data_IF_754619364531
#
_entry.id   IF_754619364531
#
_cell.length_a   1.000
_cell.length_b   1.000
_cell.length_c   1.000
_cell.angle_alpha   90.00
_cell.angle_beta   90.00
_cell.angle_gamma   90.00
#
_symmetry.space_group_name_H-M   'P 1'
#
loop_
_entity.id
_entity.type
_entity.pdbx_description
1 polymer ?
2 non-polymer ?
3 non-polymer ?
4 non-polymer ?
5 non-polymer ?
6 water ?
#
# COMPACT_ATOMS: atom_id res chain seq x y z
N UNK A 4 7.82 -18.68 -6.07
CA UNK A 4 8.51 -18.11 -4.86
C UNK A 4 8.72 -16.60 -4.96
N UNK A 5 9.29 -16.15 -6.07
CA UNK A 5 9.46 -14.71 -6.33
C UNK A 5 8.11 -14.09 -6.65
N UNK A 6 7.76 -13.05 -5.91
CA UNK A 6 6.45 -12.41 -6.01
C UNK A 6 6.63 -10.95 -6.37
N UNK A 7 5.78 -10.47 -7.27
CA UNK A 7 5.87 -9.10 -7.78
C UNK A 7 4.51 -8.46 -7.73
N UNK A 8 4.43 -7.29 -7.10
CA UNK A 8 3.18 -6.53 -7.11
C UNK A 8 3.27 -5.41 -8.12
N UNK A 9 2.58 -5.55 -9.25
CA UNK A 9 2.57 -4.52 -10.28
C UNK A 9 1.67 -3.39 -9.83
N UNK A 10 2.27 -2.24 -9.54
CA UNK A 10 1.57 -1.19 -8.83
C UNK A 10 1.29 0.04 -9.69
N UNK A 11 0.02 0.47 -9.67
CA UNK A 11 -0.38 1.77 -10.18
C UNK A 11 -0.30 2.79 -9.05
N UNK A 12 0.51 3.85 -9.24
CA UNK A 12 0.62 4.93 -8.27
C UNK A 12 -0.08 6.14 -8.84
N UNK A 13 -0.94 6.75 -8.03
CA UNK A 13 -1.75 7.88 -8.46
C UNK A 13 -1.52 9.02 -7.47
N UNK A 14 -1.32 10.22 -8.01
CA UNK A 14 -1.19 11.43 -7.19
C UNK A 14 -2.29 12.39 -7.59
N UNK A 15 -2.95 13.02 -6.63
CA UNK A 15 -4.06 13.93 -6.97
C UNK A 15 -3.55 15.34 -7.32
N UNK A 16 -4.47 16.21 -7.71
CA UNK A 16 -4.08 17.56 -8.11
C UNK A 16 -3.37 18.33 -6.99
N UNK A 17 -3.74 18.08 -5.74
CA UNK A 17 -3.11 18.71 -4.58
C UNK A 17 -1.63 18.34 -4.46
N UNK A 18 -1.31 17.07 -4.73
CA UNK A 18 0.08 16.62 -4.78
C UNK A 18 0.88 17.33 -5.88
N UNK A 19 0.26 17.47 -7.06
CA UNK A 19 0.87 18.16 -8.18
C UNK A 19 1.12 19.62 -7.85
N UNK A 20 0.14 20.25 -7.20
CA UNK A 20 0.23 21.67 -6.84
C UNK A 20 1.39 21.94 -5.90
N UNK A 21 1.58 21.05 -4.92
CA UNK A 21 2.64 21.20 -3.92
C UNK A 21 4.03 20.79 -4.39
N UNK A 22 4.15 19.58 -4.91
CA UNK A 22 5.46 19.02 -5.29
C UNK A 22 5.93 19.47 -6.67
N UNK A 23 4.98 19.89 -7.52
CA UNK A 23 5.28 20.38 -8.86
C UNK A 23 6.12 19.43 -9.68
N UNK A 24 7.14 19.98 -10.37
CA UNK A 24 8.05 19.20 -11.21
C UNK A 24 8.79 18.05 -10.52
N UNK A 25 8.96 18.12 -9.20
CA UNK A 25 9.64 17.06 -8.45
C UNK A 25 8.75 15.91 -8.01
N UNK A 26 7.47 15.95 -8.38
CA UNK A 26 6.48 14.96 -7.93
C UNK A 26 6.83 13.53 -8.32
N UNK A 27 7.17 13.31 -9.60
CA UNK A 27 7.46 11.95 -10.08
C UNK A 27 8.62 11.35 -9.29
N UNK A 28 9.71 12.10 -9.16
CA UNK A 28 10.85 11.63 -8.37
C UNK A 28 10.47 11.35 -6.91
N UNK A 29 9.64 12.22 -6.34
CA UNK A 29 9.18 12.04 -4.96
C UNK A 29 8.39 10.74 -4.81
N UNK A 30 7.45 10.48 -5.70
CA UNK A 30 6.61 9.28 -5.58
C UNK A 30 7.43 8.01 -5.72
N UNK A 31 8.38 8.01 -6.65
CA UNK A 31 9.26 6.87 -6.83
C UNK A 31 10.18 6.68 -5.61
N UNK A 32 10.56 7.79 -4.97
CA UNK A 32 11.39 7.72 -3.76
C UNK A 32 10.59 7.10 -2.62
N UNK A 33 9.36 7.57 -2.43
CA UNK A 33 8.45 7.02 -1.43
C UNK A 33 8.22 5.53 -1.67
N UNK A 34 7.94 5.15 -2.93
CA UNK A 34 7.67 3.76 -3.25
C UNK A 34 8.91 2.86 -3.14
N UNK A 35 10.09 3.38 -3.44
CA UNK A 35 11.32 2.64 -3.20
C UNK A 35 11.48 2.30 -1.72
N UNK A 36 11.18 3.26 -0.85
CA UNK A 36 11.30 3.03 0.58
C UNK A 36 10.28 2.01 1.06
N UNK A 37 9.03 2.11 0.57
CA UNK A 37 8.03 1.10 0.89
C UNK A 37 8.45 -0.28 0.39
N UNK A 38 9.04 -0.33 -0.80
CA UNK A 38 9.50 -1.60 -1.37
C UNK A 38 10.60 -2.22 -0.53
N UNK A 39 11.48 -1.39 0.01
CA UNK A 39 12.53 -1.88 0.90
C UNK A 39 11.93 -2.59 2.11
N UNK A 40 10.86 -2.04 2.67
CA UNK A 40 10.20 -2.71 3.80
C UNK A 40 9.64 -4.07 3.42
N UNK A 41 9.08 -4.18 2.22
CA UNK A 41 8.48 -5.45 1.80
C UNK A 41 9.49 -6.52 1.42
N UNK A 42 10.77 -6.16 1.36
CA UNK A 42 11.84 -7.13 1.13
C UNK A 42 12.55 -7.54 2.42
N UNK A 43 12.23 -6.87 3.52
CA UNK A 43 12.92 -7.15 4.78
C UNK A 43 12.59 -8.57 5.25
N UNK A 44 13.60 -9.34 5.69
CA UNK A 44 13.40 -10.74 6.09
C UNK A 44 12.34 -11.00 7.18
N UNK A 45 12.08 -10.00 8.03
CA UNK A 45 11.06 -10.07 9.07
C UNK A 45 9.66 -10.32 8.50
N UNK A 46 9.44 -10.04 7.22
CA UNK A 46 8.14 -10.30 6.59
C UNK A 46 7.93 -11.79 6.24
N UNK A 47 8.98 -12.60 6.37
CA UNK A 47 8.95 -14.07 6.13
C UNK A 47 8.75 -14.45 4.66
N UNK A 48 7.76 -13.85 4.00
CA UNK A 48 7.53 -14.06 2.56
C UNK A 48 7.64 -12.74 1.81
N UNK A 49 8.86 -12.35 1.43
CA UNK A 49 9.08 -11.08 0.76
C UNK A 49 8.34 -10.97 -0.56
N UNK A 50 7.98 -9.75 -0.89
CA UNK A 50 7.38 -9.44 -2.19
C UNK A 50 8.06 -8.19 -2.73
N UNK A 51 8.14 -8.12 -4.06
CA UNK A 51 8.76 -7.01 -4.76
C UNK A 51 7.67 -6.05 -5.20
N UNK A 52 7.60 -4.88 -4.56
CA UNK A 52 6.66 -3.83 -4.93
C UNK A 52 7.23 -3.09 -6.12
N UNK A 53 6.60 -3.22 -7.28
CA UNK A 53 7.14 -2.63 -8.51
C UNK A 53 6.17 -1.59 -9.05
N UNK A 54 6.62 -0.35 -9.18
CA UNK A 54 5.79 0.67 -9.82
C UNK A 54 5.81 0.44 -11.33
N UNK A 55 4.64 0.17 -11.90
CA UNK A 55 4.53 -0.05 -13.34
C UNK A 55 3.78 1.04 -14.08
N UNK A 56 2.94 1.79 -13.38
CA UNK A 56 2.20 2.90 -13.97
C UNK A 56 2.12 4.02 -12.96
N UNK A 57 2.20 5.26 -13.46
CA UNK A 57 2.20 6.43 -12.60
C UNK A 57 1.29 7.48 -13.22
N UNK A 58 0.25 7.85 -12.49
CA UNK A 58 -0.75 8.80 -12.96
C UNK A 58 -0.72 10.03 -12.07
N UNK A 59 -0.52 11.20 -12.67
CA UNK A 59 -0.61 12.46 -11.94
C UNK A 59 -1.83 13.18 -12.46
N UNK A 60 -2.82 13.38 -11.59
CA UNK A 60 -4.10 13.98 -11.97
C UNK A 60 -4.01 15.51 -12.03
N UNK A 65 -14.95 13.03 -13.74
CA UNK A 65 -13.52 13.10 -14.06
C UNK A 65 -12.75 12.06 -13.24
N UNK A 66 -11.79 12.50 -12.41
CA UNK A 66 -11.03 11.60 -11.55
C UNK A 66 -11.81 11.23 -10.30
N UNK A 67 -11.14 10.61 -9.32
CA UNK A 67 -11.83 10.20 -8.11
C UNK A 67 -12.18 11.38 -7.21
N UNK A 68 -13.23 11.21 -6.42
CA UNK A 68 -13.67 12.24 -5.47
C UNK A 68 -12.82 12.12 -4.22
N UNK A 69 -12.01 13.15 -3.96
CA UNK A 69 -11.16 13.19 -2.78
C UNK A 69 -11.73 14.19 -1.77
N UNK A 70 -12.02 13.71 -0.57
CA UNK A 70 -12.52 14.56 0.51
C UNK A 70 -12.07 14.09 1.88
N UNK A 71 -12.49 14.80 2.93
CA UNK A 71 -12.11 14.49 4.31
C UNK A 71 -12.36 13.04 4.71
N UNK A 72 -13.48 12.46 4.27
CA UNK A 72 -13.80 11.09 4.67
C UNK A 72 -12.82 10.12 4.02
N UNK A 73 -12.01 9.46 4.84
CA UNK A 73 -11.09 8.44 4.33
C UNK A 73 -11.86 7.30 3.66
N UNK A 74 -12.95 6.87 4.28
CA UNK A 74 -13.76 5.78 3.75
C UNK A 74 -14.33 6.07 2.38
N UNK A 75 -14.92 7.25 2.22
CA UNK A 75 -15.52 7.61 0.96
C UNK A 75 -14.48 7.86 -0.11
N UNK A 76 -13.35 8.46 0.28
CA UNK A 76 -12.26 8.68 -0.66
C UNK A 76 -11.72 7.35 -1.18
N UNK A 77 -11.57 6.38 -0.27
CA UNK A 77 -11.11 5.06 -0.67
C UNK A 77 -12.08 4.42 -1.67
N UNK A 78 -13.37 4.48 -1.34
CA UNK A 78 -14.39 3.88 -2.21
C UNK A 78 -14.42 4.56 -3.58
N UNK A 79 -14.34 5.89 -3.60
CA UNK A 79 -14.34 6.62 -4.86
C UNK A 79 -13.11 6.28 -5.69
N UNK A 80 -11.94 6.27 -5.05
CA UNK A 80 -10.69 5.93 -5.74
C UNK A 80 -10.75 4.52 -6.31
N UNK A 81 -11.24 3.58 -5.52
CA UNK A 81 -11.24 2.18 -5.92
C UNK A 81 -12.19 1.93 -7.08
N UNK A 82 -13.30 2.67 -7.12
CA UNK A 82 -14.20 2.61 -8.27
C UNK A 82 -13.54 3.18 -9.52
N UNK A 83 -12.84 4.30 -9.35
CA UNK A 83 -12.20 5.01 -10.46
C UNK A 83 -11.06 4.19 -11.07
N UNK A 84 -10.23 3.58 -10.22
CA UNK A 84 -9.04 2.87 -10.72
C UNK A 84 -9.42 1.65 -11.56
N UNK A 85 -10.59 1.08 -11.31
CA UNK A 85 -11.05 -0.07 -12.08
C UNK A 85 -11.06 0.25 -13.58
N UNK A 86 -11.43 1.48 -13.92
CA UNK A 86 -11.50 1.91 -15.32
C UNK A 86 -10.18 2.00 -16.07
N UNK A 87 -9.07 2.13 -15.33
CA UNK A 87 -7.75 2.19 -15.92
C UNK A 87 -7.16 0.80 -16.15
N UNK A 88 -7.72 -0.22 -15.52
CA UNK A 88 -7.12 -1.54 -15.60
C UNK A 88 -7.61 -2.30 -16.83
N UNK A 89 -6.93 -3.40 -17.12
CA UNK A 89 -7.33 -4.29 -18.20
C UNK A 89 -7.80 -5.61 -17.61
N UNK A 90 -8.53 -6.41 -18.39
CA UNK A 90 -9.07 -7.66 -17.83
C UNK A 90 -8.05 -8.73 -17.46
N UNK A 91 -6.91 -8.77 -18.16
CA UNK A 91 -5.94 -9.87 -18.00
C UNK A 91 -4.56 -9.41 -17.53
N UNK A 92 -4.01 -10.14 -16.56
CA UNK A 92 -2.70 -9.83 -15.99
C UNK A 92 -1.56 -9.95 -17.00
N UNK A 93 -1.78 -10.72 -18.06
CA UNK A 93 -0.77 -10.85 -19.11
C UNK A 93 -0.66 -9.62 -20.02
N UNK A 94 -1.66 -8.74 -19.99
CA UNK A 94 -1.60 -7.46 -20.68
C UNK A 94 -0.63 -6.57 -19.92
N UNK A 95 0.36 -5.97 -20.60
CA UNK A 95 1.38 -5.16 -19.91
C UNK A 95 0.79 -3.96 -19.14
N UNK A 96 -0.37 -3.46 -19.55
CA UNK A 96 -1.01 -2.32 -18.87
C UNK A 96 -1.73 -2.75 -17.59
N UNK A 97 -1.89 -4.05 -17.38
CA UNK A 97 -2.58 -4.52 -16.18
C UNK A 97 -1.76 -4.23 -14.95
N UNK A 98 -2.44 -3.90 -13.86
CA UNK A 98 -1.79 -3.71 -12.57
C UNK A 98 -2.52 -4.51 -11.49
N UNK A 99 -1.76 -4.87 -10.46
CA UNK A 99 -2.25 -5.70 -9.34
C UNK A 99 -2.78 -4.91 -8.14
N UNK A 100 -2.33 -3.68 -7.96
CA UNK A 100 -2.83 -2.85 -6.88
C UNK A 100 -2.71 -1.39 -7.27
N UNK A 101 -3.56 -0.56 -6.67
CA UNK A 101 -3.60 0.86 -6.95
C UNK A 101 -3.49 1.63 -5.64
N UNK A 102 -2.57 2.60 -5.59
CA UNK A 102 -2.36 3.41 -4.39
C UNK A 102 -2.44 4.89 -4.75
N UNK A 103 -3.26 5.62 -4.01
CA UNK A 103 -3.45 7.05 -4.19
C UNK A 103 -2.72 7.84 -3.11
N UNK A 104 -1.93 8.81 -3.51
CA UNK A 104 -1.34 9.79 -2.60
C UNK A 104 -2.08 11.11 -2.78
N UNK A 105 -2.47 11.70 -1.65
CA UNK A 105 -3.17 12.97 -1.66
C UNK A 105 -2.61 13.86 -0.56
N UNK A 106 -2.77 15.16 -0.73
CA UNK A 106 -2.47 16.12 0.35
C UNK A 106 -3.71 16.39 1.19
N UNK A 107 -4.86 15.87 0.78
CA UNK A 107 -6.09 16.00 1.59
C UNK A 107 -5.86 15.43 2.98
N UNK A 108 -6.32 16.16 4.00
CA UNK A 108 -6.31 15.66 5.37
C UNK A 108 -7.44 14.65 5.51
N UNK A 109 -7.09 13.36 5.50
CA UNK A 109 -8.08 12.29 5.58
C UNK A 109 -8.54 12.11 7.00
N UNK A 110 -9.82 11.80 7.16
CA UNK A 110 -10.41 11.66 8.49
C UNK A 110 -11.22 10.38 8.67
N UNK A 111 -11.35 9.99 9.93
CA UNK A 111 -12.28 8.95 10.37
C UNK A 111 -13.56 9.60 10.85
N UNK A 112 -14.31 8.86 11.66
CA UNK A 112 -15.63 9.31 12.11
C UNK A 112 -15.56 10.47 13.12
N UNK A 113 -14.55 10.48 13.98
CA UNK A 113 -14.46 11.51 15.04
C UNK A 113 -13.20 12.37 14.99
N UNK A 114 -12.10 11.82 14.48
CA UNK A 114 -10.84 12.54 14.38
C UNK A 114 -10.30 12.50 12.95
N UNK A 115 -9.37 13.40 12.67
CA UNK A 115 -8.64 13.42 11.40
C UNK A 115 -7.20 12.93 11.56
N UNK A 116 -6.94 12.19 12.62
CA UNK A 116 -5.61 11.65 12.90
C UNK A 116 -5.17 10.62 11.86
N UNK A 117 -6.11 9.96 11.21
CA UNK A 117 -5.77 8.92 10.23
C UNK A 117 -4.90 9.48 9.10
N UNK A 118 -4.01 8.64 8.59
CA UNK A 118 -3.12 9.01 7.48
C UNK A 118 -3.38 8.17 6.23
N UNK A 119 -4.33 7.26 6.26
CA UNK A 119 -4.56 6.37 5.12
C UNK A 119 -5.65 5.35 5.39
N UNK A 120 -6.03 4.62 4.35
CA UNK A 120 -7.00 3.55 4.52
C UNK A 120 -6.88 2.61 3.35
N UNK A 121 -7.22 1.34 3.58
CA UNK A 121 -7.17 0.33 2.54
C UNK A 121 -8.17 -0.76 2.79
N UNK A 122 -8.51 -1.46 1.72
CA UNK A 122 -9.27 -2.71 1.82
C UNK A 122 -8.33 -3.81 2.34
N UNK A 123 -8.88 -4.75 3.11
CA UNK A 123 -8.05 -5.78 3.75
C UNK A 123 -8.06 -7.11 3.00
N UNK A 124 -6.88 -7.60 2.61
CA UNK A 124 -6.74 -8.93 1.98
C UNK A 124 -7.29 -9.00 0.57
N UNK A 125 -6.98 -7.99 -0.22
CA UNK A 125 -7.60 -7.79 -1.52
C UNK A 125 -6.62 -7.77 -2.68
N UNK A 126 -5.36 -8.16 -2.46
CA UNK A 126 -4.30 -7.83 -3.43
C UNK A 126 -4.56 -8.34 -4.85
N UNK A 127 -5.18 -9.51 -4.98
CA UNK A 127 -5.43 -10.08 -6.31
C UNK A 127 -6.89 -10.04 -6.74
N UNK A 128 -7.62 -9.10 -6.15
CA UNK A 128 -8.96 -8.73 -6.59
C UNK A 128 -8.91 -7.35 -7.22
N UNK A 129 -8.89 -7.27 -8.55
CA UNK A 129 -8.81 -5.96 -9.20
C UNK A 129 -9.91 -4.95 -8.85
N UNK A 130 -11.06 -5.44 -8.41
CA UNK A 130 -12.14 -4.55 -7.98
C UNK A 130 -11.91 -3.91 -6.61
N UNK A 131 -10.99 -4.47 -5.82
CA UNK A 131 -10.81 -4.07 -4.43
C UNK A 131 -9.37 -3.79 -4.00
N UNK A 132 -8.39 -4.00 -4.88
CA UNK A 132 -6.97 -3.91 -4.48
C UNK A 132 -6.51 -2.45 -4.52
N UNK A 133 -6.82 -1.75 -3.44
CA UNK A 133 -6.77 -0.28 -3.39
C UNK A 133 -6.32 0.21 -2.03
N UNK A 134 -5.56 1.32 -2.04
CA UNK A 134 -5.17 2.02 -0.82
C UNK A 134 -5.04 3.50 -1.10
N UNK A 135 -5.27 4.29 -0.04
CA UNK A 135 -5.05 5.73 -0.08
C UNK A 135 -4.11 6.14 1.04
N UNK A 136 -3.30 7.16 0.77
CA UNK A 136 -2.30 7.67 1.69
C UNK A 136 -2.36 9.19 1.69
N UNK A 137 -2.46 9.76 2.89
CA UNK A 137 -2.28 11.19 3.10
C UNK A 137 -0.78 11.46 3.16
N UNK A 138 -0.28 12.23 2.20
CA UNK A 138 1.14 12.55 2.11
C UNK A 138 1.52 13.57 3.16
N UNK A 139 2.31 13.15 4.15
CA UNK A 139 2.73 14.05 5.22
C UNK A 139 4.03 14.75 4.88
N UNK A 140 4.72 14.26 3.86
CA UNK A 140 5.95 14.87 3.36
C UNK A 140 7.25 14.25 3.86
N UNK A 141 7.16 13.37 4.86
CA UNK A 141 8.36 12.77 5.47
C UNK A 141 8.25 11.26 5.71
N UNK A 142 7.10 10.82 6.22
CA UNK A 142 6.91 9.43 6.61
C UNK A 142 5.93 8.69 5.70
N UNK A 143 5.72 9.19 4.49
CA UNK A 143 4.66 8.64 3.63
C UNK A 143 4.93 7.20 3.20
N UNK A 144 6.21 6.82 3.15
CA UNK A 144 6.54 5.45 2.82
C UNK A 144 6.08 4.47 3.91
N UNK A 145 6.11 4.89 5.16
CA UNK A 145 5.65 4.05 6.25
C UNK A 145 4.13 3.89 6.20
N UNK A 146 3.42 4.97 5.92
CA UNK A 146 1.97 4.90 5.76
C UNK A 146 1.64 3.99 4.58
N UNK A 147 2.35 4.14 3.48
CA UNK A 147 2.11 3.30 2.32
C UNK A 147 2.36 1.83 2.68
N UNK A 148 3.42 1.54 3.43
CA UNK A 148 3.70 0.17 3.85
C UNK A 148 2.58 -0.37 4.75
N UNK A 149 2.06 0.46 5.64
CA UNK A 149 0.95 0.06 6.52
C UNK A 149 -0.30 -0.31 5.69
N UNK A 150 -0.63 0.54 4.72
CA UNK A 150 -1.83 0.29 3.94
C UNK A 150 -1.66 -0.92 3.06
N UNK A 151 -0.49 -1.06 2.44
CA UNK A 151 -0.22 -2.25 1.65
C UNK A 151 -0.16 -3.52 2.53
N UNK A 152 0.29 -3.41 3.77
CA UNK A 152 0.16 -4.52 4.72
C UNK A 152 -1.28 -4.98 4.87
N UNK A 153 -2.20 -4.03 5.05
CA UNK A 153 -3.63 -4.37 5.08
C UNK A 153 -4.08 -5.06 3.79
N UNK A 154 -3.62 -4.56 2.64
CA UNK A 154 -3.99 -5.14 1.34
C UNK A 154 -3.55 -6.61 1.30
N UNK A 155 -2.42 -6.91 1.97
CA UNK A 155 -1.90 -8.27 2.13
C UNK A 155 -2.46 -9.06 3.33
N UNK A 156 -3.57 -8.58 3.87
CA UNK A 156 -4.37 -9.26 4.92
C UNK A 156 -3.83 -9.13 6.33
N UNK A 157 -2.96 -8.16 6.55
CA UNK A 157 -2.40 -7.98 7.89
C UNK A 157 -3.37 -7.22 8.77
N UNK A 158 -3.38 -7.61 10.05
CA UNK A 158 -4.12 -6.93 11.09
C UNK A 158 -3.20 -5.96 11.83
N UNK A 159 -3.79 -5.13 12.68
CA UNK A 159 -2.99 -4.34 13.61
C UNK A 159 -2.39 -5.19 14.69
N UNK A 160 -1.23 -4.78 15.18
CA UNK A 160 -0.46 -5.57 16.12
C UNK A 160 -1.06 -5.60 17.53
N UNK A 161 -2.05 -4.77 17.80
CA UNK A 161 -2.76 -4.80 19.09
C UNK A 161 -4.09 -5.56 19.01
N UNK A 162 -4.37 -6.16 17.86
CA UNK A 162 -5.53 -7.05 17.71
C UNK A 162 -5.31 -8.34 18.52
N UNK A 163 -6.41 -9.02 18.85
CA UNK A 163 -6.31 -10.23 19.69
C UNK A 163 -5.47 -11.35 19.06
N UNK A 164 -5.65 -11.63 17.75
CA UNK A 164 -4.81 -12.65 17.13
C UNK A 164 -3.32 -12.30 17.18
N UNK A 165 -3.00 -11.02 17.07
CA UNK A 165 -1.60 -10.61 17.08
C UNK A 165 -0.96 -10.75 18.46
N UNK A 166 -1.75 -10.60 19.53
CA UNK A 166 -1.24 -10.76 20.92
C UNK A 166 -0.58 -12.13 21.08
N UNK A 167 -1.28 -13.16 20.62
CA UNK A 167 -0.83 -14.54 20.73
C UNK A 167 0.33 -14.90 19.79
N UNK A 168 0.44 -14.19 18.66
CA UNK A 168 1.55 -14.40 17.72
C UNK A 168 2.78 -13.55 18.05
N UNK A 169 2.58 -12.38 18.66
CA UNK A 169 3.67 -11.45 18.96
C UNK A 169 4.31 -11.66 20.33
N UNK A 170 3.52 -12.19 21.28
CA UNK A 170 3.99 -12.36 22.65
C UNK A 170 3.82 -11.08 23.44
N UNK A 171 4.10 -11.13 24.76
CA UNK A 171 3.88 -9.98 25.64
C UNK A 171 4.94 -8.87 25.49
N UNK A 172 6.15 -9.24 25.10
CA UNK A 172 7.25 -8.28 25.00
C UNK A 172 7.36 -7.69 23.60
N UNK A 175 4.89 -1.63 20.19
CA UNK A 175 4.26 -0.69 19.24
C UNK A 175 5.27 -0.16 18.23
N UNK A 176 6.19 -1.03 17.82
CA UNK A 176 7.41 -0.66 17.14
C UNK A 176 7.46 -1.23 15.72
N UNK A 177 6.30 -1.56 15.16
CA UNK A 177 6.26 -2.20 13.84
C UNK A 177 5.33 -1.46 12.89
N UNK A 178 5.41 -1.80 11.61
CA UNK A 178 4.60 -1.14 10.56
C UNK A 178 3.10 -1.27 10.83
N UNK A 179 2.66 -2.40 11.37
CA UNK A 179 1.24 -2.61 11.57
C UNK A 179 0.77 -2.22 12.97
N UNK A 180 1.53 -1.36 13.65
CA UNK A 180 1.00 -0.69 14.84
C UNK A 180 -0.24 0.09 14.42
N UNK A 181 -1.21 0.26 15.34
CA UNK A 181 -2.46 0.94 14.95
C UNK A 181 -2.32 2.44 14.69
N UNK A 182 -1.28 3.05 15.26
CA UNK A 182 -0.92 4.43 14.98
C UNK A 182 0.57 4.49 14.73
N UNK A 183 1.01 5.50 13.98
CA UNK A 183 2.41 5.55 13.61
C UNK A 183 3.27 5.82 14.82
N UNK A 184 4.28 4.98 14.99
CA UNK A 184 5.30 5.16 16.02
C UNK A 184 6.62 4.83 15.35
N UNK A 185 7.71 4.98 16.09
CA UNK A 185 9.04 4.71 15.53
C UNK A 185 9.21 3.21 15.24
N UNK A 186 9.44 2.90 13.96
CA UNK A 186 9.49 1.53 13.48
C UNK A 186 10.89 0.97 13.70
N UNK A 187 10.95 -0.24 14.27
CA UNK A 187 12.20 -0.94 14.56
C UNK A 187 12.92 -1.31 13.25
N UNK A 188 14.16 -0.81 13.05
CA UNK A 188 14.82 -1.11 11.77
C UNK A 188 15.16 -2.59 11.58
N UNK A 189 15.34 -3.33 12.67
CA UNK A 189 15.62 -4.78 12.60
C UNK A 189 14.36 -5.64 12.51
N UNK A 190 13.19 -5.04 12.71
CA UNK A 190 11.95 -5.81 12.67
C UNK A 190 10.78 -4.90 12.28
N UNK A 191 10.77 -4.42 11.03
CA UNK A 191 9.62 -3.60 10.59
C UNK A 191 8.30 -4.35 10.68
N UNK A 192 8.32 -5.66 10.47
CA UNK A 192 7.11 -6.48 10.53
C UNK A 192 7.15 -7.36 11.75
N UNK A 193 6.06 -7.35 12.51
CA UNK A 193 5.91 -8.23 13.66
C UNK A 193 5.74 -9.68 13.21
N UNK A 194 5.90 -10.64 14.15
CA UNK A 194 5.58 -12.02 13.80
C UNK A 194 4.12 -12.21 13.33
N UNK A 195 3.21 -11.41 13.88
CA UNK A 195 1.82 -11.49 13.45
C UNK A 195 1.69 -11.09 11.98
N UNK A 196 2.34 -9.99 11.60
CA UNK A 196 2.30 -9.53 10.20
C UNK A 196 2.86 -10.60 9.27
N UNK A 197 4.01 -11.16 9.64
CA UNK A 197 4.63 -12.22 8.86
C UNK A 197 3.70 -13.42 8.71
N UNK A 198 3.04 -13.82 9.80
CA UNK A 198 2.14 -14.97 9.76
C UNK A 198 0.98 -14.70 8.81
N UNK A 199 0.39 -13.51 8.88
CA UNK A 199 -0.80 -13.22 8.11
C UNK A 199 -0.52 -13.11 6.61
N UNK A 200 0.59 -12.48 6.23
CA UNK A 200 0.94 -12.44 4.80
C UNK A 200 1.33 -13.84 4.29
N UNK A 201 2.00 -14.62 5.13
CA UNK A 201 2.42 -15.96 4.75
C UNK A 201 1.19 -16.86 4.52
N UNK A 202 0.26 -16.85 5.46
CA UNK A 202 -0.99 -17.62 5.30
C UNK A 202 -1.72 -17.18 4.04
N UNK A 203 -1.80 -15.87 3.83
CA UNK A 203 -2.51 -15.29 2.68
C UNK A 203 -1.96 -15.84 1.35
N UNK A 204 -0.64 -15.85 1.22
CA UNK A 204 0.02 -16.36 0.02
C UNK A 204 -0.03 -17.89 -0.07
N UNK A 205 0.16 -18.55 1.07
CA UNK A 205 0.08 -20.02 1.12
C UNK A 205 -1.30 -20.52 0.72
N UNK A 206 -2.33 -19.74 1.05
CA UNK A 206 -3.73 -20.09 0.73
C UNK A 206 -4.14 -19.74 -0.71
N UNK A 207 -3.24 -19.13 -1.46
CA UNK A 207 -3.44 -18.91 -2.90
C UNK A 207 -3.94 -17.53 -3.29
N UNK A 208 -4.03 -16.61 -2.33
CA UNK A 208 -4.57 -15.28 -2.58
C UNK A 208 -3.59 -14.34 -3.27
N UNK A 209 -2.36 -14.79 -3.50
CA UNK A 209 -1.39 -14.01 -4.25
C UNK A 209 -1.12 -14.57 -5.64
N UNK A 210 -2.11 -15.22 -6.23
CA UNK A 210 -1.95 -15.88 -7.54
C UNK A 210 -1.63 -14.91 -8.67
N UNK A 211 -1.90 -13.62 -8.46
CA UNK A 211 -1.63 -12.61 -9.47
C UNK A 211 -0.26 -11.97 -9.31
N UNK A 212 0.54 -12.46 -8.37
CA UNK A 212 1.82 -11.86 -8.09
C UNK A 212 2.96 -12.67 -8.66
N UNK A 213 2.65 -13.63 -9.55
CA UNK A 213 3.67 -14.55 -10.02
C UNK A 213 4.34 -14.12 -11.31
N UNK A 214 3.71 -13.24 -12.08
CA UNK A 214 4.28 -12.77 -13.33
C UNK A 214 5.21 -11.57 -13.12
N UNK A 215 6.33 -11.56 -13.82
CA UNK A 215 7.33 -10.50 -13.68
C UNK A 215 6.94 -9.33 -14.57
N UNK A 216 7.01 -8.08 -14.05
CA UNK A 216 6.67 -6.94 -14.90
C UNK A 216 7.72 -6.68 -15.97
N UNK A 217 7.26 -6.16 -17.11
CA UNK A 217 8.12 -5.94 -18.28
C UNK A 217 8.92 -4.64 -18.20
N UNK A 218 8.32 -3.60 -17.63
CA UNK A 218 8.88 -2.25 -17.69
C UNK A 218 8.71 -1.50 -16.39
N UNK A 219 9.41 -1.93 -15.33
CA UNK A 219 9.35 -1.20 -14.06
C UNK A 219 9.78 0.25 -14.22
N UNK A 220 9.18 1.13 -13.41
CA UNK A 220 9.64 2.51 -13.30
C UNK A 220 10.77 2.53 -12.29
N UNK A 221 11.97 2.92 -12.75
CA UNK A 221 13.17 2.96 -11.93
C UNK A 221 13.56 4.40 -11.57
N UNK A 222 14.01 4.62 -10.34
CA UNK A 222 14.79 5.83 -10.03
C UNK A 222 16.10 5.74 -10.82
N UNK A 223 16.33 6.68 -11.77
CA UNK A 223 17.52 6.61 -12.63
C UNK A 223 18.84 6.74 -11.87
X LIG B 1 -4.35 0.15 9.88
X LIG C 1 0.59 -9.44 -11.68
X LIG D 1 1.14 -8.47 -15.35
X LIG E 1 -5.55 12.99 8.56
X LIG F 1 8.38 6.95 11.34
X LIG F 1 8.05 7.44 12.66
X LIG F 1 8.49 5.44 11.38
X LIG F 1 9.60 5.01 12.18
X LIG G 1 -8.49 -0.87 7.45
X LIG G 1 -9.42 -0.81 6.35
X LIG G 1 -7.74 0.44 7.53
X LIG G 1 -7.01 0.67 6.31
X LIG H 1 -2.86 7.47 12.63
X LIG H 1 -3.21 8.25 13.78
X LIG H 1 -1.36 7.52 12.38
X LIG H 1 -0.63 7.69 13.61
X LIG I 1 -5.39 4.94 11.10
X LIG I 1 -0.65 5.02 9.51
X LIG I 1 1.82 2.52 11.64
X LIG I 1 1.79 4.10 9.80
X LIG I 1 -10.04 4.77 9.75
X LIG I 1 -9.70 4.98 11.06
X LIG I 1 0.49 2.65 11.90
X LIG I 1 2.46 3.21 10.63
X LIG I 1 -0.15 3.54 11.07
X LIG I 1 0.43 4.26 10.05
X LIG I 1 -1.79 4.71 10.23
X LIG I 1 -7.72 4.35 10.33
X LIG I 1 -6.10 2.63 10.89
X LIG I 1 -5.29 2.55 8.78
X LIG I 1 -3.15 5.15 10.16
X LIG I 1 -6.28 4.00 10.31
X LIG I 1 -8.39 4.74 11.39
X LIG I 1 -5.45 1.87 9.95
X LIG I 1 -5.80 3.79 8.96
X LIG I 1 -4.00 4.53 11.04
X LIG I 1 -6.47 2.27 11.99
X LIG I 1 -4.77 2.10 7.77
X LIG I 1 -3.51 5.99 9.35
X LIG I 1 -1.47 3.80 11.19
X LIG I 1 -8.65 4.24 8.88
X LIG I 1 4.15 2.85 10.51
#
# INVERSE_FOLDING_TARGET
>A
FASLSRFVETLVVADDKMAAFHGAGLKRYLLTVMAAAAKAFKHPSIRNPVSLVVTRLVILGSGEEGPQVGPSAAQTLRSFCAWQRGLNTPEDSDPDHFDTAILFTRQDLCGVSTCDTLGMADVGTVCDPARSCAIVEDDGLQSAFTAAHELGHVFNMLHDNSKPCISLNGPLSTSRHVMAPVMAHVDPEEPWSPCSARFITDFLDNGYGHCLLDKPEAPLHLPVTFPDVHHHHHH
>B hetero
1 ZN ZN
>C hetero
1 CA CA
>D hetero
1 CA CA
>E hetero
1 CA CA
>F hetero
1 EDO C1 O1 C2 O2
>G hetero
1 EDO C1 O1 C2 O2
>H hetero
1 EDO C1 O1 C2 O2
>I hetero
1 3PU C7 C6 C1 C5 C4 C3 C2 C8 C9 C10 C11 C12 C13 C14 C15 C16 N17 N18 N19 N20 O21 O22 O23 O24 S25 CL2
#
